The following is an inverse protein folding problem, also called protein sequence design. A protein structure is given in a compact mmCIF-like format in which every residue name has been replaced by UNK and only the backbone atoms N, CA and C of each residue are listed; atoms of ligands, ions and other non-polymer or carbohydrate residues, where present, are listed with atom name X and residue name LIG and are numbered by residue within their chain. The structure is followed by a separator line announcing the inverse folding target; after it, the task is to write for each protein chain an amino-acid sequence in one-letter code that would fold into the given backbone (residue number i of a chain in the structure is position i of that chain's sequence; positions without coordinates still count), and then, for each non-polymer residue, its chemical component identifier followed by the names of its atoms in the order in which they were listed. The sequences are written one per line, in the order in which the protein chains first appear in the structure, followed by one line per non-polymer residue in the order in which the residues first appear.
data_IF_501837036891
#
_entry.id   IF_501837036891
#
_cell.length_a   1.000
_cell.length_b   1.000
_cell.length_c   1.000
_cell.angle_alpha   90.00
_cell.angle_beta   90.00
_cell.angle_gamma   90.00
#
_symmetry.space_group_name_H-M   'P 1'
#
loop_
_entity.id
_entity.type
_entity.pdbx_description
1 polymer ?
#
# COMPACT_ATOMS: atom_id res chain seq x y z
N UNK A 1 20.06 -9.92 22.36
CA UNK A 1 19.78 -8.57 22.34
C UNK A 1 21.21 -7.85 22.12
N UNK A 2 22.10 -6.77 21.30
CA UNK A 2 23.67 -6.93 21.55
C UNK A 2 23.58 -5.26 21.96
N UNK A 3 24.40 -5.07 23.35
CA UNK A 3 23.93 -4.00 23.66
C UNK A 3 25.31 -2.82 24.04
N UNK A 4 25.78 -2.07 22.81
CA UNK A 4 27.07 -1.26 23.04
C UNK A 4 26.50 0.16 23.97
N UNK A 5 27.59 1.16 24.51
CA UNK A 5 27.42 2.32 24.66
C UNK A 5 28.87 2.89 23.89
N UNK A 6 28.52 4.63 23.95
CA UNK A 6 29.90 5.03 23.68
C UNK A 6 30.18 5.95 24.33
N UNK A 7 30.72 6.31 24.95
CA UNK A 7 31.46 7.47 25.44
C UNK A 7 31.57 8.81 24.86
N UNK A 8 32.03 8.83 23.32
CA UNK A 8 32.65 9.48 22.82
C UNK A 8 33.97 9.50 22.28
N UNK A 9 34.44 8.73 22.88
CA UNK A 9 36.48 8.37 22.66
C UNK A 9 36.27 6.70 22.23
N UNK A 10 35.53 6.02 22.74
CA UNK A 10 35.74 4.48 22.57
C UNK A 10 34.35 3.79 23.01
N UNK A 11 33.90 2.75 22.14
CA UNK A 11 33.07 1.80 22.32
C UNK A 11 33.28 0.76 23.68
N UNK A 12 31.88 0.51 24.43
CA UNK A 12 32.12 -0.66 25.52
C UNK A 12 32.46 -1.86 24.71
N UNK A 13 32.70 -2.24 25.46
CA UNK A 13 32.60 -4.07 25.14
C UNK A 13 30.87 -4.42 25.23
N UNK A 14 30.56 -5.21 24.22
CA UNK A 14 29.34 -5.35 23.85
C UNK A 14 28.49 -6.68 24.61
N UNK A 15 27.77 -5.83 25.85
CA UNK A 15 27.02 -6.93 26.51
C UNK A 15 25.73 -7.67 25.58
N UNK A 16 25.41 -8.51 26.25
CA UNK A 16 24.36 -9.36 25.10
C UNK A 16 23.61 -9.98 26.49
N UNK A 17 21.96 -9.43 26.35
CA UNK A 17 20.70 -9.54 26.81
C UNK A 17 19.75 -10.61 26.05
N UNK A 18 19.33 -11.80 26.81
CA UNK A 18 18.29 -12.16 25.89
C UNK A 18 16.69 -11.25 26.17
N UNK A 19 15.66 -11.64 24.67
CA UNK A 19 14.55 -10.79 24.32
C UNK A 19 13.39 -10.63 25.17
N UNK A 20 13.46 -11.90 26.66
CA UNK A 20 12.22 -11.79 27.24
C UNK A 20 12.25 -10.39 28.39
N UNK A 21 11.22 -9.63 28.33
CA UNK A 21 10.14 -9.14 29.73
C UNK A 21 11.75 -8.47 30.09
N UNK A 22 11.86 -9.54 30.82
CA UNK A 22 12.88 -9.28 32.20
C UNK A 22 14.74 -8.42 32.06
N UNK A 23 14.75 -9.42 30.87
CA UNK A 23 16.10 -9.63 30.38
C UNK A 23 15.96 -7.81 29.86
N UNK A 24 14.90 -7.46 29.30
CA UNK A 24 15.08 -6.04 28.97
C UNK A 24 15.21 -5.29 29.86
N UNK A 25 14.13 -5.28 30.86
CA UNK A 25 14.28 -3.95 32.19
C UNK A 25 15.71 -4.23 32.81
N UNK A 26 16.46 -5.27 32.76
CA UNK A 26 17.88 -5.97 32.99
C UNK A 26 18.85 -4.94 32.53
N UNK A 27 18.28 -4.96 31.20
CA UNK A 27 19.25 -4.02 30.13
C UNK A 27 19.32 -2.54 30.46
N UNK A 28 17.97 -2.10 30.64
CA UNK A 28 17.45 -0.77 30.65
C UNK A 28 18.01 -0.42 32.32
N UNK A 29 18.12 -0.96 32.98
CA UNK A 29 18.61 -0.52 34.86
C UNK A 29 20.41 -0.93 34.20
N UNK A 30 20.79 -1.66 33.49
CA UNK A 30 22.16 -1.68 33.26
C UNK A 30 22.74 -0.25 32.57
N UNK A 31 21.84 0.13 31.50
CA UNK A 31 22.30 1.62 30.84
C UNK A 31 21.55 3.24 31.95
N UNK A 32 20.86 2.72 32.84
CA UNK A 32 20.73 3.71 33.28
C UNK A 32 21.89 3.74 34.86
N UNK A 33 21.98 2.78 34.99
CA UNK A 33 23.66 2.38 36.09
C UNK A 33 24.84 3.18 35.15
N UNK A 34 25.07 3.48 34.09
CA UNK A 34 25.83 3.50 33.07
C UNK A 34 25.53 5.38 32.23
N UNK A 35 24.72 5.63 33.23
CA UNK A 35 24.42 7.06 32.75
C UNK A 35 23.51 7.34 31.24
N UNK A 36 23.35 6.34 30.71
CA UNK A 36 22.93 6.92 29.11
C UNK A 36 21.35 7.10 29.06
N UNK A 37 21.27 8.19 28.53
CA UNK A 37 20.10 8.88 27.92
C UNK A 37 19.26 8.38 26.82
N UNK A 38 20.36 8.18 26.01
CA UNK A 38 19.62 7.86 24.77
C UNK A 38 20.10 6.52 23.93
N UNK A 39 19.10 6.17 23.14
CA UNK A 39 19.20 4.79 23.02
C UNK A 39 18.66 4.51 21.29
N UNK A 40 19.70 4.13 20.84
CA UNK A 40 19.20 4.24 19.33
C UNK A 40 19.19 2.38 18.69
N UNK A 41 17.93 1.85 18.06
CA UNK A 41 17.99 0.64 17.95
C UNK A 41 17.44 0.15 16.36
N UNK A 42 18.09 -0.94 15.82
CA UNK A 42 17.61 -1.17 14.28
C UNK A 42 16.38 -1.38 14.09
N UNK A 43 15.67 -1.20 13.48
CA UNK A 43 14.18 -1.62 12.90
C UNK A 43 13.95 -2.91 12.51
N UNK A 44 14.35 -3.66 12.67
CA UNK A 44 14.79 -5.08 12.34
C UNK A 44 13.22 -5.76 12.69
N UNK A 45 12.26 -5.75 11.39
CA UNK A 45 10.99 -6.67 11.46
C UNK A 45 10.46 -6.08 12.48
N UNK A 46 10.07 -7.13 13.78
CA UNK A 46 8.64 -6.48 14.63
C UNK A 46 9.69 -6.46 16.07
N UNK A 47 10.74 -7.20 16.42
CA UNK A 47 11.64 -7.28 17.10
C UNK A 47 12.26 -6.17 17.96
N UNK A 48 11.99 -5.05 17.67
CA UNK A 48 12.02 -3.80 17.81
C UNK A 48 11.14 -3.16 19.12
N UNK A 49 9.99 -4.15 18.67
CA UNK A 49 8.66 -3.45 19.45
C UNK A 49 8.53 -3.25 20.88
N UNK A 50 8.78 -4.71 21.61
CA UNK A 50 9.26 -4.81 22.61
C UNK A 50 10.46 -4.03 23.44
N UNK A 51 11.31 -4.26 23.45
CA UNK A 51 12.53 -3.48 23.47
C UNK A 51 12.35 -1.60 23.21
N UNK A 52 11.45 -1.34 22.47
CA UNK A 52 11.09 0.59 22.18
C UNK A 52 10.03 0.33 23.84
N UNK A 53 8.81 -0.08 23.60
CA UNK A 53 7.62 0.00 24.77
C UNK A 53 8.56 0.18 25.93
N UNK A 54 9.41 -0.85 26.74
CA UNK A 54 10.20 -0.87 27.86
C UNK A 54 10.66 0.10 28.14
N UNK A 55 11.93 0.26 27.18
CA UNK A 55 12.79 1.18 27.25
C UNK A 55 12.04 2.72 27.32
N UNK A 56 11.40 2.94 26.38
CA UNK A 56 10.15 4.06 26.67
C UNK A 56 8.94 4.63 27.91
N UNK A 57 9.29 3.06 28.28
CA UNK A 57 8.16 3.39 29.76
C UNK A 57 9.52 4.17 30.94
N UNK A 58 10.19 3.75 30.52
CA UNK A 58 11.91 4.18 31.27
C UNK A 58 12.68 5.00 31.15
N UNK A 59 11.49 6.12 30.34
CA UNK A 59 12.31 7.28 30.45
C UNK A 59 13.69 7.51 29.33
N UNK A 60 13.90 6.53 28.50
CA UNK A 60 15.03 6.84 27.62
C UNK A 60 14.46 7.60 26.54
N UNK A 61 15.43 8.64 25.76
CA UNK A 61 15.25 9.55 24.85
C UNK A 61 15.38 7.84 23.27
N UNK A 62 14.71 7.64 22.67
CA UNK A 62 14.86 6.43 21.99
C UNK A 62 14.94 6.98 20.29
N UNK A 63 15.70 6.94 19.64
CA UNK A 63 15.69 6.65 18.35
C UNK A 63 15.51 5.44 17.51
N UNK A 64 14.45 4.90 16.51
CA UNK A 64 14.64 3.63 15.47
C UNK A 64 15.48 3.98 14.27
N UNK A 65 16.35 2.97 13.79
CA UNK A 65 16.85 3.78 12.68
C UNK A 65 16.48 2.28 11.70
N UNK A 66 16.61 3.04 10.73
CA UNK A 66 16.35 2.09 9.37
C UNK A 66 17.64 1.73 8.71
N UNK A 67 17.81 -0.05 8.72
CA UNK A 67 18.73 -1.04 8.62
C UNK A 67 19.61 -0.31 6.91
N UNK A 68 18.78 0.03 6.13
CA UNK A 68 19.30 0.02 5.53
C UNK A 68 20.43 1.62 4.83
N UNK A 69 20.36 2.54 6.12
CA UNK A 69 20.77 4.01 6.49
C UNK A 69 21.97 3.13 7.04
N UNK A 70 22.00 2.21 7.51
CA UNK A 70 23.24 1.95 8.96
C UNK A 70 24.40 0.62 7.89
N UNK A 71 24.00 0.28 6.84
CA UNK A 71 24.48 -1.22 5.93
C UNK A 71 25.87 -0.51 5.37
N UNK A 72 26.45 0.74 5.33
CA UNK A 72 27.57 1.33 4.26
C UNK A 72 28.86 1.38 5.43
N UNK A 73 28.99 0.19 5.99
CA UNK A 73 30.37 0.56 7.06
C UNK A 73 31.04 -1.16 5.74
N UNK A 74 32.42 -0.72 5.69
CA UNK A 74 33.04 -1.78 5.36
C UNK A 74 33.81 -2.41 5.81
N UNK A 75 33.47 -3.75 5.31
CA UNK A 75 34.44 -5.20 6.64
C UNK A 75 33.22 -5.96 6.96
N UNK A 76 33.34 -7.04 7.60
CA UNK A 76 33.01 -8.36 7.98
C UNK A 76 31.88 -8.28 8.54
N UNK A 77 30.30 -7.99 8.66
CA UNK A 77 29.66 -7.55 9.28
C UNK A 77 29.21 -8.90 10.41
N UNK A 78 29.27 -8.39 11.67
CA UNK A 78 29.11 -9.05 12.87
C UNK A 78 28.00 -8.09 13.27
N UNK A 79 26.80 -8.61 14.58
CA UNK A 79 26.19 -8.14 15.29
C UNK A 79 27.00 -7.21 16.80
N UNK A 80 27.72 -7.71 17.11
CA UNK A 80 28.50 -6.35 17.14
C UNK A 80 29.07 -5.08 17.01
N UNK A 81 29.92 -5.41 15.98
CA UNK A 81 30.35 -4.24 15.17
C UNK A 81 29.10 -3.28 14.74
N UNK A 82 27.77 -4.18 14.21
CA UNK A 82 26.35 -3.01 14.07
C UNK A 82 26.03 -2.22 15.17
N UNK A 83 25.98 -2.72 16.55
CA UNK A 83 25.61 -2.26 17.86
C UNK A 83 26.39 -0.96 18.25
N UNK A 84 27.94 -1.38 18.11
CA UNK A 84 29.27 -0.65 18.29
C UNK A 84 28.95 0.74 17.03
N UNK A 85 28.94 0.37 15.78
CA UNK A 85 28.68 1.43 15.04
C UNK A 85 26.99 2.44 15.13
N UNK A 86 26.08 1.39 15.39
CA UNK A 86 24.68 2.25 15.80
C UNK A 86 24.74 3.06 16.64
N UNK A 87 25.60 2.79 17.87
CA UNK A 87 26.09 3.93 19.44
C UNK A 87 26.69 5.21 18.69
N UNK A 88 28.13 4.73 18.06
CA UNK A 88 28.73 5.63 17.32
C UNK A 88 28.19 6.76 16.73
N UNK A 89 27.13 6.58 15.72
CA UNK A 89 26.80 7.32 14.96
C UNK A 89 25.35 7.72 15.30
N UNK A 90 24.95 7.61 16.28
CA UNK A 90 23.72 8.40 17.14
C UNK A 90 24.84 9.50 18.13
N UNK A 91 25.97 8.79 18.99
CA UNK A 91 26.65 10.30 19.42
C UNK A 91 27.04 11.74 18.49
N UNK A 92 27.33 10.74 17.29
CA UNK A 92 27.58 11.90 16.33
C UNK A 92 26.64 12.36 15.36
N UNK A 93 25.45 12.70 15.87
CA UNK A 93 24.60 12.91 15.20
C UNK A 93 23.72 12.47 13.88
N UNK A 94 24.66 11.58 13.54
CA UNK A 94 24.57 11.12 12.03
C UNK A 94 23.43 10.38 11.85
N UNK A 95 23.01 9.62 12.79
CA UNK A 95 21.63 8.85 12.65
C UNK A 95 20.15 9.99 12.29
N UNK A 96 19.50 9.77 11.21
CA UNK A 96 17.85 10.11 11.31
C UNK A 96 16.84 9.24 11.50
N UNK A 97 16.18 9.33 13.28
CA UNK A 97 15.28 8.42 13.22
C UNK A 97 14.55 8.40 12.19
N UNK A 98 13.90 6.64 12.46
CA UNK A 98 12.67 6.53 11.54
C UNK A 98 11.08 7.42 12.44
N UNK A 99 10.11 7.72 11.28
CA UNK A 99 8.95 8.18 12.49
C UNK A 99 8.17 6.74 12.91
N UNK A 100 7.79 7.21 14.24
CA UNK A 100 7.36 6.52 15.05
C UNK A 100 5.76 6.75 15.34
N UNK A 101 4.78 6.59 15.10
CA UNK A 101 3.55 6.90 14.90
C UNK A 101 2.77 6.58 16.92
N UNK A 102 1.76 7.54 17.14
CA UNK A 102 1.18 7.33 18.57
C UNK A 102 0.78 6.02 18.66
N UNK A 103 0.65 5.29 19.69
CA UNK A 103 0.08 4.28 19.97
C UNK A 103 -1.33 4.22 19.34
N UNK A 104 -2.54 4.89 19.15
CA UNK A 104 -3.77 4.69 18.43
C UNK A 104 -2.95 4.51 17.11
N UNK A 105 -2.31 5.04 16.23
CA UNK A 105 -2.14 5.03 14.98
C UNK A 105 -1.48 3.31 14.55
N UNK A 106 -0.83 3.48 15.78
CA UNK A 106 0.24 2.17 15.96
C UNK A 106 -0.94 0.88 15.53
N UNK A 107 -2.19 0.98 16.60
CA UNK A 107 -3.27 0.30 17.16
C UNK A 107 -4.15 -0.21 15.41
N UNK A 108 -3.98 1.06 14.91
CA UNK A 108 -4.89 1.26 13.38
C UNK A 108 -4.19 0.85 12.71
N UNK A 109 -2.98 0.66 12.45
CA UNK A 109 -2.00 0.36 11.84
C UNK A 109 -2.03 -1.11 11.72
N UNK A 110 -2.00 -1.42 12.64
CA UNK A 110 -2.00 -3.16 12.83
C UNK A 110 -3.25 -3.67 12.59
N UNK A 111 -5.01 -3.14 12.27
CA UNK A 111 -5.96 -3.90 11.78
C UNK A 111 -5.68 -3.16 10.71
N UNK A 112 -5.45 -2.06 9.72
CA UNK A 112 -5.50 -2.01 8.28
C UNK A 112 -4.32 -2.63 7.80
N UNK A 113 -3.35 -3.04 8.22
CA UNK A 113 -2.29 -4.17 7.68
C UNK A 113 -2.63 -5.38 8.03
N UNK A 114 -3.98 -5.88 9.11
CA UNK A 114 -4.79 -7.25 9.54
C UNK A 114 -5.41 -7.52 8.07
N UNK A 115 -6.69 -6.35 7.83
CA UNK A 115 -7.41 -6.31 6.77
C UNK A 115 -6.90 -6.53 4.95
N UNK A 116 -5.61 -5.62 5.29
CA UNK A 116 -5.02 -5.99 3.51
C UNK A 116 -4.85 -7.59 3.63
N UNK A 117 -3.88 -8.07 4.66
CA UNK A 117 -3.82 -9.65 4.57
C UNK A 117 -4.66 -10.15 4.64
N UNK A 118 -5.86 -10.22 4.75
CA UNK A 118 -7.05 -10.67 5.07
C UNK A 118 -7.62 -10.77 3.79
N UNK A 119 -7.97 -9.91 2.55
CA UNK A 119 -8.14 -9.38 1.42
C UNK A 119 -7.51 -10.18 0.52
N UNK A 120 -6.16 -10.38 1.00
CA UNK A 120 -5.19 -11.38 0.18
C UNK A 120 -5.16 -12.86 -0.02
N UNK A 121 -5.57 -13.05 1.03
CA UNK A 121 -5.83 -14.27 1.69
C UNK A 121 -7.12 -15.07 1.21
N UNK A 122 -8.05 -14.23 1.32
CA UNK A 122 -9.89 -14.36 0.54
C UNK A 122 -9.20 -14.50 -1.34
N UNK A 123 -8.24 -13.76 -2.23
CA UNK A 123 -8.45 -14.02 -3.01
C UNK A 123 -7.28 -15.19 -3.55
N UNK A 124 -6.48 -15.20 -2.57
CA UNK A 124 -6.01 -16.61 -2.75
C UNK A 124 -7.03 -18.06 -2.59
N UNK A 125 -7.73 -18.30 -1.69
CA UNK A 125 -8.50 -18.73 -1.48
C UNK A 125 -9.51 -19.03 -2.75
N UNK A 126 -10.26 -18.18 -3.62
CA UNK A 126 -10.85 -17.91 -4.50
C UNK A 126 -9.91 -18.51 -5.97
N UNK A 127 -8.96 -18.48 -5.62
CA UNK A 127 -7.93 -18.60 -6.71
C UNK A 127 -7.92 -20.32 -6.62
N UNK A 128 -7.72 -20.65 -5.03
CA UNK A 128 -7.70 -22.37 -5.22
C UNK A 128 -9.49 -23.10 -5.84
N UNK A 129 -10.20 -22.19 -5.38
CA UNK A 129 -11.64 -22.83 -5.64
C UNK A 129 -11.76 -22.54 -6.76
N UNK A 130 -11.37 -21.71 -7.79
CA UNK A 130 -11.52 -22.13 -9.19
C UNK A 130 -10.44 -22.77 -9.67
N UNK A 131 -9.18 -23.05 -9.09
CA UNK A 131 -8.56 -24.34 -9.47
C UNK A 131 -9.14 -25.65 -9.69
N UNK A 132 -10.02 -26.07 -8.47
CA UNK A 132 -11.04 -27.37 -8.27
C UNK A 132 -11.85 -27.46 -9.18
N UNK A 133 -12.68 -26.17 -9.34
CA UNK A 133 -13.33 -26.44 -10.62
C UNK A 133 -12.85 -26.54 -11.88
N UNK A 134 -11.93 -25.77 -12.43
CA UNK A 134 -10.90 -26.38 -13.25
C UNK A 134 -10.61 -27.90 -13.79
N UNK A 135 -10.02 -28.11 -12.38
CA UNK A 135 -10.38 -29.58 -12.44
C UNK A 135 -11.25 -30.62 -12.86
N UNK A 136 -12.13 -29.86 -12.61
CA UNK A 136 -14.03 -30.52 -13.08
C UNK A 136 -14.25 -30.32 -14.36
N UNK A 137 -13.38 -29.64 -15.30
CA UNK A 137 -13.65 -29.33 -15.97
C UNK A 137 -15.01 -27.83 -16.47
N UNK A 138 -15.28 -27.09 -14.93
CA UNK A 138 -16.07 -26.30 -14.89
C UNK A 138 -15.33 -24.90 -14.91
N UNK A 139 -15.29 -24.31 -15.97
CA UNK A 139 -14.79 -22.95 -16.18
C UNK A 139 -15.14 -22.01 -16.22
N UNK A 140 -16.02 -21.15 -15.58
CA UNK A 140 -16.16 -19.94 -15.19
C UNK A 140 -15.60 -18.88 -15.28
N UNK A 141 -14.42 -18.71 -14.23
CA UNK A 141 -13.35 -17.94 -14.56
C UNK A 141 -13.35 -17.42 -16.38
N UNK A 142 -13.06 -18.06 -17.23
CA UNK A 142 -13.39 -17.23 -18.37
C UNK A 142 -14.42 -16.62 -18.86
N UNK A 143 -15.44 -16.80 -18.26
CA UNK A 143 -16.88 -15.73 -18.47
C UNK A 143 -16.86 -14.63 -17.45
N UNK A 144 -16.04 -15.14 -16.24
CA UNK A 144 -16.19 -13.46 -15.25
C UNK A 144 -14.92 -12.60 -15.56
N UNK A 145 -15.02 -11.39 -15.37
CA UNK A 145 -14.34 -10.48 -15.23
C UNK A 145 -13.29 -10.79 -13.93
N UNK A 146 -14.40 -11.30 -12.69
CA UNK A 146 -13.36 -10.89 -11.24
C UNK A 146 -14.33 -12.33 -10.21
N UNK A 147 -13.03 -13.08 -9.81
CA UNK A 147 -13.78 -14.67 -9.12
C UNK A 147 -14.58 -13.51 -8.02
N UNK A 148 -14.07 -12.75 -7.09
CA UNK A 148 -14.85 -12.04 -6.10
C UNK A 148 -16.54 -11.28 -6.36
N UNK A 149 -16.43 -12.15 -7.57
CA UNK A 149 -18.38 -11.65 -8.18
C UNK A 149 -19.49 -12.36 -7.39
N UNK A 150 -20.39 -11.88 -6.71
CA UNK A 150 -21.30 -12.86 -5.80
C UNK A 150 -21.75 -14.02 -6.16
N UNK A 151 -21.73 -13.83 -7.89
CA UNK A 151 -22.64 -14.69 -8.79
C UNK A 151 -21.39 -16.19 -8.84
N UNK A 152 -20.57 -15.62 -8.28
CA UNK A 152 -19.07 -16.96 -8.86
C UNK A 152 -19.33 -17.44 -7.56
N UNK A 153 -19.23 -16.75 -6.05
CA UNK A 153 -19.26 -17.56 -4.88
C UNK A 153 -20.73 -18.47 -4.58
N UNK A 154 -22.08 -17.71 -5.29
CA UNK A 154 -23.14 -18.48 -5.16
C UNK A 154 -23.22 -19.79 -6.29
N UNK A 155 -22.28 -19.98 -7.58
CA UNK A 155 -22.01 -20.66 -8.15
C UNK A 155 -21.24 -21.65 -7.09
N UNK A 156 -20.32 -21.99 -6.78
CA UNK A 156 -19.72 -22.43 -6.11
C UNK A 156 -20.81 -23.09 -5.07
N UNK A 157 -21.05 -22.50 -3.76
CA UNK A 157 -22.02 -22.83 -2.84
C UNK A 157 -23.20 -24.02 -3.60
N UNK A 158 -23.54 -23.93 -4.66
CA UNK A 158 -24.50 -24.28 -5.51
C UNK A 158 -24.19 -26.25 -5.69
N UNK A 159 -23.04 -25.91 -6.58
CA UNK A 159 -21.89 -26.91 -6.27
C UNK A 159 -21.72 -27.89 -5.83
N UNK A 160 -20.99 -27.14 -4.34
CA UNK A 160 -20.91 -27.73 -3.28
C UNK A 160 -22.49 -29.15 -2.81
N UNK A 161 -23.41 -27.98 -2.59
CA UNK A 161 -24.57 -28.21 -2.42
C UNK A 161 -25.23 -30.11 -3.77
N UNK A 162 -24.34 -30.26 -4.00
CA UNK A 162 -24.34 -30.80 -5.38
C UNK A 162 -25.39 -30.88 -6.44
N UNK A 163 -25.88 -29.38 -6.72
CA UNK A 163 -26.62 -28.82 -8.44
C UNK A 163 -25.37 -28.81 -9.22
N UNK A 164 -25.81 -29.37 -10.62
CA UNK A 164 -24.44 -30.00 -11.95
C UNK A 164 -25.20 -29.65 -12.45
N UNK A 165 -26.61 -29.17 -13.27
CA UNK A 165 -27.20 -28.86 -13.95
C UNK A 165 -27.05 -27.66 -14.48
N UNK A 166 -25.97 -27.12 -15.54
CA UNK A 166 -25.22 -26.25 -16.12
C UNK A 166 -26.45 -24.67 -16.55
N UNK A 167 -27.66 -25.17 -16.77
CA UNK A 167 -28.81 -24.24 -17.05
C UNK A 167 -29.42 -23.68 -15.22
N UNK A 168 -28.64 -24.46 -14.73
CA UNK A 168 -29.84 -23.78 -13.07
C UNK A 168 -28.56 -23.00 -12.85
N UNK A 169 -27.26 -23.10 -12.77
CA UNK A 169 -26.33 -22.59 -12.85
C UNK A 169 -26.13 -21.37 -13.32
N UNK A 170 -26.52 -21.30 -14.43
CA UNK A 170 -26.53 -20.11 -15.78
C UNK A 170 -27.52 -19.18 -14.89
N UNK A 171 -28.61 -19.40 -14.21
CA UNK A 171 -29.21 -18.79 -14.04
C UNK A 171 -28.91 -18.07 -12.43
N UNK A 172 -27.98 -18.66 -12.07
CA UNK A 172 -27.39 -17.44 -10.75
C UNK A 172 -26.49 -17.08 -11.12
N UNK A 173 -25.81 -16.83 -12.33
CA UNK A 173 -25.20 -15.59 -12.97
C UNK A 173 -26.12 -14.26 -13.00
N UNK A 174 -25.76 -13.04 -12.51
CA UNK A 174 -26.37 -11.77 -12.62
C UNK A 174 -25.43 -10.45 -13.93
N UNK A 175 -26.01 -10.00 -14.52
CA UNK A 175 -25.49 -8.79 -15.17
C UNK A 175 -24.90 -9.58 -16.65
N UNK A 176 -24.47 -8.25 -17.15
CA UNK A 176 -24.04 -7.65 -18.35
C UNK A 176 -23.87 -9.48 -18.92
N UNK A 177 -22.30 -9.85 -17.76
CA UNK A 177 -22.12 -11.66 -18.37
C UNK A 177 -23.02 -12.43 -19.09
N UNK A 178 -24.24 -13.28 -18.45
CA UNK A 178 -25.28 -13.60 -18.55
C UNK A 178 -26.35 -12.97 -19.72
N UNK A 179 -26.00 -11.78 -20.31
CA UNK A 179 -26.88 -11.49 -21.36
C UNK A 179 -26.14 -11.25 -22.66
N UNK A 180 -24.84 -11.03 -22.35
CA UNK A 180 -23.62 -10.98 -23.59
C UNK A 180 -23.36 -12.64 -23.66
N UNK A 181 -23.44 -13.74 -22.92
CA UNK A 181 -22.62 -14.44 -23.21
C UNK A 181 -23.07 -15.64 -22.74
N UNK A 182 -24.57 -16.03 -22.52
CA UNK A 182 -25.30 -17.06 -21.96
C UNK A 182 -25.08 -18.55 -22.55
N UNK A 183 -24.61 -18.76 -23.98
CA UNK A 183 -24.15 -19.85 -24.29
C UNK A 183 -22.90 -20.66 -23.97
N UNK A 184 -21.64 -19.39 -24.18
CA UNK A 184 -20.26 -19.89 -23.73
C UNK A 184 -20.19 -19.93 -22.02
N UNK A 185 -21.15 -19.68 -21.48
CA UNK A 185 -21.64 -19.63 -19.91
C UNK A 185 -21.95 -20.78 -19.62
N UNK A 186 -23.13 -21.54 -19.89
CA UNK A 186 -23.48 -22.96 -19.95
C UNK A 186 -22.61 -24.04 -20.27
N UNK A 187 -21.75 -23.55 -21.47
CA UNK A 187 -20.73 -24.63 -21.80
C UNK A 187 -19.22 -23.99 -20.72
N UNK A 188 -19.16 -23.39 -20.52
CA UNK A 188 -18.31 -23.21 -19.31
C UNK A 188 -18.75 -23.69 -18.00
N UNK A 189 -19.69 -23.88 -17.66
CA UNK A 189 -20.12 -24.52 -16.83
C UNK A 189 -20.74 -26.22 -16.64
N UNK A 190 -20.47 -26.38 -17.93
CA UNK A 190 -20.55 -28.28 -17.92
C UNK A 190 -19.29 -28.63 -17.93
N UNK A 191 -18.91 -29.59 -16.70
CA UNK A 191 -18.02 -30.27 -16.35
C UNK A 191 -18.55 -31.16 -15.83
N UNK A 192 -18.00 -32.20 -15.33
CA UNK A 192 -17.71 -33.12 -14.15
C UNK A 192 -16.81 -33.41 -12.94
N UNK A 193 -18.12 -32.88 -12.26
CA UNK A 193 -17.68 -32.69 -10.53
C UNK A 193 -17.54 -33.82 -9.86
N UNK A 194 -16.79 -34.39 -9.03
CA UNK A 194 -16.78 -35.83 -8.25
C UNK A 194 -16.79 -35.23 -6.64
N UNK A 195 -17.02 -36.19 -6.32
CA UNK A 195 -17.19 -36.13 -4.55
C UNK A 195 -16.06 -35.65 -3.89
N UNK A 196 -15.03 -36.07 -4.12
CA UNK A 196 -13.61 -35.01 -3.69
C UNK A 196 -13.34 -33.57 -4.40
N UNK A 197 -14.05 -33.39 -5.43
CA UNK A 197 -14.08 -31.69 -5.52
C UNK A 197 -15.23 -31.01 -4.62
N UNK A 198 -16.25 -31.76 -4.56
CA UNK A 198 -17.40 -31.15 -3.59
C UNK A 198 -16.92 -30.52 -2.15
N UNK A 199 -16.39 -31.92 -1.57
CA UNK A 199 -15.39 -32.24 -0.26
C UNK A 199 -14.35 -30.99 -0.37
N UNK A 200 -13.33 -30.53 -1.09
CA UNK A 200 -12.58 -29.99 -1.75
C UNK A 200 -12.59 -28.12 -1.47
N UNK A 201 -13.82 -27.80 -2.33
CA UNK A 201 -14.75 -26.89 -2.56
C UNK A 201 -15.01 -26.28 -1.24
N UNK A 202 -15.76 -27.40 -0.95
CA UNK A 202 -16.62 -27.19 1.14
C UNK A 202 -15.37 -26.52 1.25
N UNK A 203 -14.53 -27.41 2.02
CA UNK A 203 -13.38 -26.68 2.95
C UNK A 203 -12.46 -25.31 2.54
N UNK A 204 -12.04 -25.28 1.50
CA UNK A 204 -11.86 -23.82 1.05
C UNK A 204 -13.07 -22.40 1.43
N UNK A 205 -14.07 -23.30 0.87
CA UNK A 205 -14.98 -22.39 1.46
C UNK A 205 -15.45 -21.80 2.51
N UNK A 206 -15.32 -22.64 3.50
CA UNK A 206 -15.20 -22.65 4.54
C UNK A 206 -14.09 -21.80 5.56
N UNK A 207 -13.64 -21.83 4.80
CA UNK A 207 -11.92 -20.96 5.40
C UNK A 207 -12.19 -19.46 4.97
N UNK A 208 -12.83 -19.33 3.59
CA UNK A 208 -13.28 -18.18 3.08
C UNK A 208 -14.46 -17.35 3.61
N UNK A 209 -15.66 -17.66 4.23
CA UNK A 209 -16.65 -17.61 5.51
C UNK A 209 -16.24 -17.12 6.53
N UNK A 210 -14.83 -17.95 7.16
CA UNK A 210 -14.33 -17.15 8.45
C UNK A 210 -13.61 -16.01 8.05
N UNK A 211 -12.84 -15.87 6.77
CA UNK A 211 -12.20 -14.74 6.44
C UNK A 211 -12.58 -13.35 6.25
N UNK A 212 -14.26 -14.12 5.46
CA UNK A 212 -14.94 -12.47 5.45
C UNK A 212 -15.47 -12.28 6.65
N UNK A 213 -15.97 -12.97 7.72
CA UNK A 213 -16.69 -12.19 9.26
C UNK A 213 -15.75 -11.81 9.58
N UNK A 214 -14.09 -12.72 9.80
CA UNK A 214 -12.74 -11.56 10.60
C UNK A 214 -12.81 -10.12 9.97
N UNK A 215 -12.97 -9.97 8.59
CA UNK A 215 -12.63 -8.97 7.72
C UNK A 215 -13.62 -8.04 7.93
N UNK A 216 -14.37 -8.10 8.15
CA UNK A 216 -15.86 -7.12 8.33
C UNK A 216 -15.68 -6.60 9.59
N UNK A 217 -15.62 -7.94 10.93
CA UNK A 217 -15.01 -7.35 12.44
C UNK A 217 -13.94 -6.31 12.41
N UNK A 218 -13.00 -6.93 11.94
CA UNK A 218 -11.83 -5.58 11.53
C UNK A 218 -11.82 -4.67 10.95
N UNK A 219 -12.94 -4.28 9.69
CA UNK A 219 -13.34 -3.16 9.76
C UNK A 219 -13.71 -2.46 10.45
N UNK A 220 -14.95 -3.24 11.48
CA UNK A 220 -15.73 -2.36 12.53
C UNK A 220 -14.89 -1.58 13.33
N UNK A 221 -13.89 -2.54 14.12
CA UNK A 221 -12.56 -2.32 14.59
C UNK A 221 -11.63 -0.68 13.98
N UNK A 222 -11.64 -0.68 13.07
CA UNK A 222 -10.89 0.44 12.17
C UNK A 222 -12.11 1.64 12.46
N UNK A 223 -13.02 1.22 12.02
CA UNK A 223 -14.24 2.47 12.14
C UNK A 223 -13.99 2.98 13.52
N UNK A 224 -14.33 2.01 14.54
CA UNK A 224 -14.05 2.78 15.92
C UNK A 224 -13.10 3.56 16.42
N UNK A 225 -12.10 3.01 16.20
CA UNK A 225 -10.99 3.82 16.50
C UNK A 225 -10.48 5.14 15.41
N UNK A 226 -11.22 5.02 14.49
CA UNK A 226 -11.19 6.64 13.44
C UNK A 226 -12.58 7.40 13.57
N UNK A 227 -13.38 6.65 14.49
CA UNK A 227 -14.68 7.65 14.40
C UNK A 227 -14.12 8.23 16.07
N UNK A 228 -13.29 7.39 16.88
CA UNK A 228 -12.89 8.30 17.83
C UNK A 228 -12.16 9.61 18.01
N UNK A 229 -11.22 9.47 17.20
CA UNK A 229 -10.20 9.79 17.51
C UNK A 229 -9.71 10.94 16.28
N UNK A 230 -9.96 9.98 14.56
CA UNK A 230 -9.52 10.83 13.90
C UNK A 230 -10.92 10.73 12.37
N UNK A 231 -12.22 11.29 13.09
CA UNK A 231 -13.29 11.55 12.42
C UNK A 231 -12.78 12.56 11.07
N UNK A 232 -12.64 13.70 12.01
CA UNK A 232 -12.92 15.12 11.13
C UNK A 232 -11.59 14.47 9.42
N UNK A 233 -10.59 14.08 10.22
CA UNK A 233 -9.21 13.74 9.12
C UNK A 233 -10.35 12.79 7.94
N UNK A 234 -10.62 11.57 8.37
CA UNK A 234 -11.37 10.44 7.55
C UNK A 234 -12.60 11.44 6.62
N UNK A 235 -13.03 12.13 7.09
CA UNK A 235 -14.31 12.69 6.26
C UNK A 235 -13.87 13.61 5.42
N UNK A 236 -12.62 14.51 5.79
CA UNK A 236 -12.11 15.11 4.95
C UNK A 236 -11.19 14.44 3.43
N UNK A 237 -10.73 13.59 3.58
CA UNK A 237 -10.17 12.58 3.04
C UNK A 237 -10.95 11.91 2.13
N UNK A 238 -12.08 11.90 2.37
CA UNK A 238 -13.48 11.07 1.38
C UNK A 238 -13.69 12.24 0.65
N UNK A 239 -13.60 13.61 0.73
CA UNK A 239 -13.93 14.37 -0.58
C UNK A 239 -12.48 14.07 -1.85
N UNK A 240 -11.62 13.43 -1.80
CA UNK A 240 -10.89 13.10 -2.71
C UNK A 240 -11.93 12.20 -3.26
N UNK A 241 -11.69 12.82 -5.56
CA UNK A 241 -12.33 11.20 -5.87
C UNK A 241 -11.32 9.53 -5.94
N UNK A 242 -12.34 8.84 -5.68
CA UNK A 242 -11.52 7.43 -5.47
C UNK A 242 -11.30 6.93 -4.18
N UNK A 243 -10.95 7.69 -3.29
CA UNK A 243 -11.47 7.69 -1.72
C UNK A 243 -12.42 7.40 -1.07
N UNK A 244 -12.41 5.87 -0.55
CA UNK A 244 -13.52 5.60 0.23
C UNK A 244 -13.33 5.61 1.92
N UNK A 245 -14.30 5.23 2.82
CA UNK A 245 -14.00 5.09 3.83
C UNK A 245 -13.46 4.48 3.76
N UNK A 246 -13.15 3.48 4.08
CA UNK A 246 -12.08 1.99 4.25
C UNK A 246 -10.40 2.91 3.79
N UNK A 247 -10.47 3.20 2.45
CA UNK A 247 -9.22 3.84 1.92
C UNK A 247 -9.02 5.15 2.47
N UNK A 248 -9.91 6.03 3.24
CA UNK A 248 -9.34 6.70 4.19
C UNK A 248 -9.17 6.81 5.39
N UNK A 249 -9.72 5.76 5.97
CA UNK A 249 -9.09 5.26 7.54
C UNK A 249 -7.55 4.33 7.04
N UNK A 250 -7.21 3.40 6.14
CA UNK A 250 -5.79 2.57 5.92
C UNK A 250 -4.77 3.93 5.47
N UNK A 251 -5.54 5.19 4.66
CA UNK A 251 -4.28 6.22 4.60
C UNK A 251 -3.59 6.84 5.73
N UNK A 252 -4.93 7.33 6.71
CA UNK A 252 -4.50 7.72 8.04
C UNK A 252 -3.66 6.73 9.15
N UNK A 253 -3.87 5.03 8.80
CA UNK A 253 -3.27 4.09 9.62
C UNK A 253 -1.52 4.52 9.35
N UNK A 254 -1.31 4.71 7.91
CA UNK A 254 -0.31 4.65 7.27
C UNK A 254 0.40 5.66 7.48
N UNK A 255 -0.01 7.05 7.37
CA UNK A 255 0.54 8.59 7.51
C UNK A 255 0.43 8.78 8.70
N UNK A 256 -0.50 8.62 9.37
CA UNK A 256 -1.11 9.10 10.39
C UNK A 256 -1.86 10.84 9.87
N UNK A 257 -2.07 11.33 11.15
CA UNK A 257 -3.10 12.74 10.75
C UNK A 257 -2.30 13.74 10.70
N UNK A 258 -1.40 13.67 11.58
CA UNK A 258 -0.47 14.85 11.77
C UNK A 258 0.93 14.81 10.78
N UNK A 259 0.70 16.08 9.85
CA UNK A 259 1.81 16.00 8.96
C UNK A 259 2.90 17.09 9.46
N UNK A 260 3.03 17.71 10.32
CA UNK A 260 3.97 17.95 10.60
C UNK A 260 5.61 17.41 10.75
N UNK A 261 5.25 15.91 11.22
CA UNK A 261 6.25 14.67 10.93
C UNK A 261 7.15 14.86 9.77
N UNK A 262 6.31 15.03 9.03
CA UNK A 262 6.71 15.17 7.30
C UNK A 262 6.74 17.10 7.14
N UNK A 263 8.48 17.35 6.90
CA UNK A 263 8.90 18.75 6.57
C UNK A 263 8.17 19.36 5.21
N UNK A 264 8.23 18.50 4.21
CA UNK A 264 7.05 18.41 3.02
C UNK A 264 6.70 17.35 2.34
N UNK A 265 5.77 17.65 1.24
CA UNK A 265 4.99 16.45 0.80
C UNK A 265 6.33 15.60 0.00
N UNK A 266 7.61 16.28 -0.84
CA UNK A 266 8.31 15.45 -1.25
C UNK A 266 8.50 14.51 -0.19
N UNK A 267 9.16 14.29 1.32
CA UNK A 267 9.35 13.69 1.86
C UNK A 267 8.75 12.39 2.80
N UNK A 268 7.06 12.91 2.44
CA UNK A 268 6.36 11.61 2.42
C UNK A 268 5.99 10.95 1.32
N UNK A 269 6.14 11.53 -0.15
CA UNK A 269 6.20 11.26 -1.17
C UNK A 269 7.69 10.22 -1.31
N UNK A 270 8.37 10.35 -0.58
CA UNK A 270 9.70 9.76 -0.73
C UNK A 270 9.34 8.18 0.30
N UNK A 271 9.06 8.51 1.25
CA UNK A 271 8.50 7.55 2.13
C UNK A 271 7.56 6.41 2.39
N UNK A 272 7.05 6.91 1.44
CA UNK A 272 5.50 6.17 0.57
C UNK A 272 6.57 5.48 -0.56
N UNK A 273 7.88 5.31 -1.02
CA UNK A 273 8.28 5.28 -2.21
C UNK A 273 7.41 5.26 -3.45
N UNK A 274 7.21 6.51 -3.61
CA UNK A 274 6.24 6.94 -5.25
C UNK A 274 7.51 7.80 -5.56
N UNK A 275 8.73 8.06 -4.97
CA UNK A 275 9.51 8.97 -5.92
C UNK A 275 10.81 7.94 -6.62
N UNK A 276 10.74 8.84 -8.02
CA UNK A 276 11.79 8.07 -8.58
C UNK A 276 13.41 7.74 -7.86
N UNK A 277 13.84 7.15 -8.02
CA UNK A 277 15.44 7.15 -7.88
C UNK A 277 16.59 7.80 -8.33
N UNK A 278 16.51 8.43 -9.36
CA UNK A 278 17.43 9.44 -10.33
C UNK A 278 19.20 8.64 -10.40
N UNK A 279 18.75 7.80 -10.01
CA UNK A 279 20.80 7.05 -9.55
C UNK A 279 21.09 7.14 -11.11
N UNK A 280 22.03 8.42 -11.09
CA UNK A 280 22.99 9.06 -12.36
C UNK A 280 23.98 8.57 -11.76
N UNK A 281 25.13 8.52 -12.86
CA UNK A 281 26.69 8.63 -12.29
C UNK A 281 27.12 8.74 -14.07
N UNK A 282 28.28 9.99 -13.82
CA UNK A 282 28.85 10.14 -15.15
C UNK A 282 27.18 10.38 -16.46
N UNK A 283 26.69 11.22 -16.40
CA UNK A 283 25.44 11.67 -17.27
C UNK A 283 24.45 10.39 -17.63
N UNK A 284 24.99 9.33 -17.40
CA UNK A 284 24.22 7.97 -17.08
C UNK A 284 23.36 7.67 -16.45
N UNK A 285 22.11 7.72 -16.30
CA UNK A 285 21.04 6.83 -15.92
C UNK A 285 21.24 5.69 -15.52
N UNK A 286 21.52 5.30 -14.47
CA UNK A 286 21.59 3.64 -13.96
C UNK A 286 19.99 3.08 -13.12
N UNK A 287 19.20 4.16 -12.75
CA UNK A 287 17.51 3.37 -12.59
C UNK A 287 16.81 4.38 -12.43
N UNK A 288 16.03 4.22 -13.15
CA UNK A 288 14.39 5.52 -13.07
C UNK A 288 13.35 4.36 -12.46
N UNK A 289 13.34 3.38 -11.99
CA UNK A 289 12.87 2.87 -10.71
C UNK A 289 12.50 3.87 -9.73
N UNK A 290 11.30 3.41 -8.94
CA UNK A 290 10.59 4.18 -7.61
C UNK A 290 11.27 3.47 -6.80
N UNK A 291 11.83 4.39 -5.59
CA UNK A 291 12.37 4.11 -4.61
C UNK A 291 11.45 2.60 -3.84
N UNK A 292 12.25 2.07 -2.79
CA UNK A 292 11.95 1.29 -1.64
C UNK A 292 10.80 2.35 -0.86
N UNK A 293 9.65 1.88 -0.29
CA UNK A 293 9.36 2.37 1.19
C UNK A 293 7.80 2.15 0.85
N UNK A 294 7.11 2.65 1.95
CA UNK A 294 5.97 1.67 2.80
C UNK A 294 4.81 0.96 1.85
N UNK A 295 5.25 -0.17 1.57
CA UNK A 295 4.59 -0.92 0.59
C UNK A 295 3.02 -1.10 0.72
N UNK A 296 2.24 -0.70 2.13
CA UNK A 296 0.66 -1.14 2.42
C UNK A 296 0.27 0.52 1.50
N UNK A 297 0.86 1.26 2.15
CA UNK A 297 0.67 2.63 1.58
C UNK A 297 0.70 2.85 0.01
N UNK A 298 1.83 2.14 -0.17
CA UNK A 298 1.84 2.10 -1.81
C UNK A 298 0.48 1.52 -2.34
N UNK A 299 -0.06 0.89 -2.13
CA UNK A 299 -0.82 -0.50 -2.66
C UNK A 299 -2.10 0.46 -2.05
N UNK A 300 -2.80 1.03 -1.38
CA UNK A 300 -3.86 1.94 -1.25
C UNK A 300 -3.53 3.17 -2.01
N UNK A 301 -2.87 3.78 -2.29
CA UNK A 301 -2.59 5.26 -3.24
C UNK A 301 -2.60 4.19 -5.09
N UNK A 302 -2.29 3.12 -4.98
CA UNK A 302 -2.42 2.62 -6.48
C UNK A 302 -4.18 2.42 -6.35
N UNK A 303 -4.70 1.55 -5.55
CA UNK A 303 -5.91 1.75 -5.52
C UNK A 303 -6.88 3.02 -5.64
N UNK A 304 -6.81 3.66 -4.82
CA UNK A 304 -7.13 4.98 -5.16
C UNK A 304 -7.07 6.27 -5.78
N UNK A 305 -6.10 5.62 -6.70
CA UNK A 305 -5.42 6.25 -8.21
C UNK A 305 -6.45 5.63 -9.22
N UNK A 306 -6.47 4.19 -9.40
CA UNK A 306 -7.50 3.65 -10.27
C UNK A 306 -8.96 4.26 -10.02
N UNK A 307 -9.49 4.28 -8.82
CA UNK A 307 -10.72 4.94 -8.40
C UNK A 307 -11.04 6.15 -9.29
N UNK A 308 -9.92 7.01 -8.66
CA UNK A 308 -10.04 8.41 -9.11
C UNK A 308 -9.18 8.93 -10.69
N UNK A 309 -8.87 7.91 -11.50
CA UNK A 309 -8.56 8.11 -12.81
C UNK A 309 -9.96 7.22 -13.86
N UNK A 310 -11.23 7.35 -12.57
CA UNK A 310 -12.25 5.96 -13.42
C UNK A 310 -13.26 7.41 -13.50
N UNK A 311 -12.90 8.55 -12.40
CA UNK A 311 -14.29 9.15 -11.99
C UNK A 311 -14.40 10.58 -12.90
N UNK A 312 -15.50 10.26 -14.08
CA UNK A 312 -15.88 11.68 -15.30
C UNK A 312 -15.52 12.86 -14.35
N UNK A 313 -14.86 13.41 -15.46
CA UNK A 313 -14.78 14.64 -15.43
C UNK A 313 -13.72 15.40 -14.05
N UNK A 314 -13.18 13.96 -13.71
CA UNK A 314 -12.03 14.55 -12.91
C UNK A 314 -11.06 15.26 -13.29
N UNK A 315 -9.66 15.75 -12.76
CA UNK A 315 -8.51 16.33 -12.95
C UNK A 315 -7.83 15.00 -13.00
N UNK A 316 -8.21 13.88 -12.08
CA UNK A 316 -7.18 12.72 -12.18
C UNK A 316 -7.16 11.47 -13.53
N UNK A 317 -8.88 11.69 -13.94
CA UNK A 317 -8.96 11.15 -15.43
C UNK A 317 -8.09 11.51 -16.55
N UNK A 318 -8.47 12.33 -16.66
CA UNK A 318 -7.64 13.59 -17.76
C UNK A 318 -6.00 13.32 -17.68
N UNK A 319 -5.73 13.61 -16.37
CA UNK A 319 -4.25 13.22 -16.33
C UNK A 319 -3.49 12.26 -16.68
N UNK A 320 -4.41 10.90 -16.05
CA UNK A 320 -4.48 9.71 -16.25
C UNK A 320 -3.96 9.32 -17.74
N UNK A 321 -5.29 10.05 -18.66
CA UNK A 321 -5.18 9.74 -19.85
C UNK A 321 -4.07 10.56 -20.71
N UNK A 322 -3.64 11.20 -20.14
CA UNK A 322 -2.70 12.29 -21.11
C UNK A 322 -1.06 11.48 -20.93
N UNK A 323 -0.96 11.16 -19.25
CA UNK A 323 0.13 10.35 -19.32
C UNK A 323 0.44 8.43 -19.86
N UNK A 324 -0.87 8.29 -20.38
CA UNK A 324 -1.09 7.14 -20.44
C UNK A 324 -0.31 7.15 -21.92
N UNK A 325 -0.92 8.04 -22.69
CA UNK A 325 -0.68 8.15 -23.98
C UNK A 325 1.11 8.22 -24.29
N UNK A 326 1.87 8.92 -22.95
CA UNK A 326 3.33 8.80 -23.27
C UNK A 326 4.03 7.43 -22.72
N UNK A 327 3.25 6.93 -21.81
CA UNK A 327 3.96 6.25 -21.02
C UNK A 327 2.92 5.15 -20.53
N UNK A 328 3.57 3.77 -20.13
CA UNK A 328 2.77 2.56 -19.75
C UNK A 328 1.65 2.86 -18.47
N UNK A 329 0.51 2.68 -18.74
CA UNK A 329 -0.62 2.37 -17.69
C UNK A 329 -0.28 2.51 -16.37
N UNK A 330 0.48 1.60 -15.78
CA UNK A 330 1.28 1.20 -14.67
C UNK A 330 2.50 2.59 -14.33
N UNK A 331 2.97 2.78 -15.24
CA UNK A 331 4.01 4.09 -14.74
C UNK A 331 2.99 5.77 -14.61
N UNK A 332 1.62 5.59 -14.96
CA UNK A 332 1.05 6.57 -15.44
C UNK A 332 0.18 6.84 -13.62
N UNK A 333 -0.53 5.64 -13.62
CA UNK A 333 -1.39 4.90 -12.51
C UNK A 333 -0.46 5.52 -11.24
N UNK A 334 0.65 5.57 -11.18
CA UNK A 334 1.96 5.29 -10.20
C UNK A 334 2.22 7.04 -9.98
N UNK A 335 2.38 7.51 -11.26
CA UNK A 335 2.10 9.11 -11.37
C UNK A 335 0.95 9.96 -10.92
N UNK A 336 -0.45 9.35 -10.98
CA UNK A 336 -1.56 10.06 -10.47
C UNK A 336 -1.36 9.47 -8.83
N UNK A 337 -1.16 8.01 -8.15
CA UNK A 337 -0.69 8.56 -6.70
C UNK A 337 0.20 8.97 -6.19
N UNK A 338 1.25 8.94 -6.76
CA UNK A 338 1.76 10.08 -5.97
C UNK A 338 1.59 11.43 -5.88
N UNK A 339 0.61 12.03 -6.98
CA UNK A 339 -0.30 13.43 -7.00
C UNK A 339 -1.21 12.95 -5.77
N UNK A 340 -2.03 12.43 -5.91
CA UNK A 340 -2.99 12.13 -4.79
C UNK A 340 -1.84 12.53 -3.29
N UNK A 341 -1.19 11.74 -3.39
CA UNK A 341 -0.51 11.64 -1.49
C UNK A 341 0.00 13.16 -1.39
N UNK A 342 0.51 14.09 -2.36
CA UNK A 342 0.93 15.05 -2.23
C UNK A 342 -0.40 16.16 -1.93
N UNK A 343 -1.62 15.61 -2.30
CA UNK A 343 -2.90 16.94 -2.30
C UNK A 343 -3.39 16.30 -0.60
N UNK A 344 -3.31 14.87 -0.28
CA UNK A 344 -3.81 14.11 0.81
C UNK A 344 -2.65 14.96 1.86
N UNK A 345 -1.29 15.30 1.97
CA UNK A 345 -0.66 16.10 2.30
C UNK A 345 -0.90 17.61 2.80
N UNK A 346 -1.10 18.15 1.50
CA UNK A 346 -2.10 19.47 2.07
C UNK A 346 -2.85 19.67 2.59
N UNK A 347 -4.21 18.66 2.62
CA UNK A 347 -5.42 19.12 3.04
C UNK A 347 -5.57 18.37 4.44
N UNK A 348 -4.32 17.88 5.27
CA UNK A 348 -4.18 16.74 6.41
C UNK A 348 -3.70 18.17 6.87
N UNK A 349 -2.55 18.84 6.48
CA UNK A 349 -1.83 19.86 7.21
C UNK A 349 -2.82 21.31 7.28
N UNK A 350 -3.47 22.00 6.03
CA UNK A 350 -4.44 22.50 6.25
C UNK A 350 -5.86 22.50 6.93
N UNK A 351 -6.22 21.33 7.03
CA UNK A 351 -7.67 20.72 7.33
C UNK A 351 -8.62 21.39 6.54
N UNK A 352 -8.35 21.48 4.92
CA UNK A 352 -9.47 22.06 4.08
C UNK A 352 -9.81 20.99 2.99
N UNK A 353 -10.78 20.62 2.93
CA UNK A 353 -11.53 19.59 2.14
C UNK A 353 -10.54 19.83 0.60
N UNK A 354 -10.49 18.55 -0.42
CA UNK A 354 -10.17 18.84 -1.96
C UNK A 354 -11.12 19.74 -2.58
N UNK A 355 -10.25 20.81 -3.28
CA UNK A 355 -11.01 21.73 -3.93
C UNK A 355 -10.21 21.07 -5.38
N UNK A 356 -10.96 20.79 -6.50
CA UNK A 356 -10.92 20.68 -7.70
C UNK A 356 -10.10 21.97 -8.19
N UNK A 357 -10.55 23.27 -8.22
CA UNK A 357 -10.70 24.38 -8.85
C UNK A 357 -8.90 24.65 -8.97
N UNK A 358 -8.35 24.36 -7.44
CA UNK A 358 -6.74 24.30 -7.27
C UNK A 358 -6.42 23.83 -7.93
N UNK A 359 -6.64 22.62 -8.92
CA UNK A 359 -5.66 21.46 -9.51
C UNK A 359 -6.00 21.98 -10.91
N UNK A 360 -7.08 22.70 -11.18
CA UNK A 360 -7.10 23.13 -12.51
C UNK A 360 -6.36 22.77 -13.62
N UNK A 361 -6.91 22.40 -14.38
CA UNK A 361 -6.36 21.85 -15.91
C UNK A 361 -6.25 23.18 -16.24
N UNK A 362 -6.53 24.05 -16.61
CA UNK A 362 -7.21 25.15 -17.26
C UNK A 362 -6.28 26.49 -16.98
N UNK A 363 -4.60 26.14 -17.21
CA UNK A 363 -4.12 27.07 -17.47
C UNK A 363 -4.09 27.83 -18.78
N UNK A 364 -4.63 29.06 -18.76
CA UNK A 364 -4.85 29.18 -20.27
C UNK A 364 -4.00 29.26 -21.30
N UNK A 365 -2.60 30.26 -20.39
CA UNK A 365 -1.36 30.14 -21.51
C UNK A 365 -1.20 28.87 -22.21
N UNK A 366 -1.23 28.15 -21.49
CA UNK A 366 -0.89 26.47 -21.67
C UNK A 366 -1.97 25.87 -22.74
N UNK A 367 -3.30 25.93 -23.06
CA UNK A 367 -4.06 25.85 -23.76
C UNK A 367 -3.52 26.83 -24.72
N UNK A 368 -3.38 28.18 -24.61
CA UNK A 368 -3.51 28.90 -25.82
C UNK A 368 -1.78 28.23 -26.87
N UNK A 369 -0.97 27.97 -26.05
CA UNK A 369 0.22 27.25 -26.67
C UNK A 369 -0.50 26.05 -27.12
N UNK A 370 -1.50 25.42 -26.65
CA UNK A 370 -1.25 23.87 -27.43
C UNK A 370 -2.03 23.71 -28.32
N UNK A 371 -3.23 24.88 -28.26
CA UNK A 371 -3.88 25.38 -29.83
C UNK A 371 -2.90 25.61 -30.81
N UNK A 372 -2.19 26.96 -30.75
CA UNK A 372 -1.17 27.41 -31.46
C UNK A 372 0.31 26.07 -32.23
N UNK A 373 0.26 24.96 -30.95
CA UNK A 373 0.93 24.24 -31.59
C UNK A 373 -0.15 23.21 -32.58
N UNK A 374 -1.27 22.41 -32.22
CA UNK A 374 -2.34 21.88 -33.24
C UNK A 374 -2.32 22.81 -34.35
N UNK A 375 -2.55 24.15 -34.05
CA UNK A 375 -2.86 25.11 -35.62
C UNK A 375 -1.59 24.70 -36.90
N UNK A 376 -0.48 24.79 -36.24
CA UNK A 376 1.01 24.50 -36.94
C UNK A 376 0.91 23.08 -37.68
N UNK A 377 0.53 22.13 -36.28
CA UNK A 377 0.71 20.81 -37.09
C UNK A 377 -0.37 20.52 -38.23
N UNK A 378 -1.65 21.13 -38.13
CA UNK A 378 -3.19 21.21 -38.89
C UNK A 378 -2.49 21.93 -40.68
N UNK A 379 -1.83 22.85 -40.24
CA UNK A 379 -1.00 23.67 -41.24
C UNK A 379 0.02 22.98 -42.03
N UNK A 380 1.13 22.14 -41.60
CA UNK A 380 1.61 21.04 -41.82
C UNK A 380 1.12 20.24 -42.73
N UNK A 381 0.04 19.48 -42.30
CA UNK A 381 -0.36 18.21 -42.77
C UNK A 381 -1.27 18.86 -43.70
N UNK A 382 -2.23 19.91 -44.04
CA UNK A 382 -2.27 20.36 -45.05
C UNK A 382 -1.72 20.33 -46.21
N UNK A 383 -0.17 21.26 -46.39
CA UNK A 383 0.65 21.54 -46.95
C UNK A 383 1.08 20.21 -47.52
N UNK A 384 1.28 19.14 -46.72
CA UNK A 384 1.29 17.66 -47.19
C UNK A 384 0.07 17.17 -48.21
N UNK A 385 -0.67 17.63 -48.07
CA UNK A 385 -1.78 17.15 -49.04
C UNK A 385 -2.50 17.79 -50.02
N UNK A 386 -1.38 18.98 -50.14
CA UNK A 386 -1.52 20.08 -51.17
C UNK A 386 -0.16 19.50 -52.21
N UNK A 387 0.49 19.17 -51.60
CA UNK A 387 1.63 18.21 -52.21
C UNK A 387 1.61 16.95 -52.89
N UNK A 388 0.43 15.99 -52.87
CA UNK A 388 0.57 15.16 -53.56
C UNK A 388 -0.53 15.11 -54.86
N UNK A 389 -1.29 16.08 -55.01
CA UNK A 389 -2.10 16.93 -55.82
C UNK A 389 -1.70 17.17 -57.09
N UNK A 390 -0.15 17.52 -57.25
CA UNK A 390 0.89 17.90 -58.17
C UNK A 390 1.44 16.87 -58.43
#
# INVERSE_FOLDING_TARGET
IFCSIYDGKTSSEVKVFDSTTRFIYEMGEYLMTEGVNQVAMESTSIYWIPVWNILMEMGFELTLVNPFLIKQMPGRKSDIKDAQWIATLLHKNLIRGSMIPNSTIQELRFYSRKYMRMQQDKCKLLTKMDRIMVMANIRISSCVSKLTNKSVIIVIETLIKGETNPDNLVKLVYGNTKNKQSGKLREALTGYIMDHHRKSLKWEKEIYDILERQTLECIKEMERICNKHYKDEMLLLQTLPGVSKISAICLIAETGADMSVFENSGKLTGWAGLRPRNDESAGKFKSKAITKGNKYLRAILIQVAWGASRTKGSYFMEKYHRLAMRKSNKKAIVAIGRKILVIIWNMLKEKKPYNPNLVSIYDPIKIERQLAYHRKEMEKAAKLLHKEII
#
